data_IF_073546575816
#
_entry.id   IF_073546575816
#
_cell.length_a   1.000
_cell.length_b   1.000
_cell.length_c   1.000
_cell.angle_alpha   90.00
_cell.angle_beta   90.00
_cell.angle_gamma   90.00
#
_symmetry.space_group_name_H-M   'P 1'
#
loop_
_entity.id
_entity.type
_entity.pdbx_description
1 polymer ?
#
# COMPACT_ATOMS: atom_id res chain seq x y z
N UNK A 1 -6.02 49.10 31.09
CA UNK A 1 -6.90 47.26 31.00
C UNK A 1 -8.07 47.67 29.70
N UNK A 2 -7.26 47.56 29.07
CA UNK A 2 -7.61 47.25 27.39
C UNK A 2 -7.24 46.75 26.44
N UNK A 3 -6.56 45.50 27.01
CA UNK A 3 -5.96 44.39 26.06
C UNK A 3 -6.70 43.00 26.11
N UNK A 4 -7.80 43.17 26.72
CA UNK A 4 -8.86 41.79 26.51
C UNK A 4 -9.57 41.29 25.49
N UNK A 5 -10.31 42.21 24.83
CA UNK A 5 -11.24 42.04 23.86
C UNK A 5 -10.83 41.79 22.59
N UNK A 6 -8.97 41.87 22.31
CA UNK A 6 -8.73 41.69 20.72
C UNK A 6 -8.92 39.63 20.54
N UNK A 7 -8.66 38.81 21.82
CA UNK A 7 -8.32 37.80 21.95
C UNK A 7 -9.14 36.87 21.36
N UNK A 8 -10.35 37.00 21.11
CA UNK A 8 -11.73 36.36 20.71
C UNK A 8 -12.40 36.55 19.70
N UNK A 9 -11.82 37.60 18.91
CA UNK A 9 -12.35 38.07 17.26
C UNK A 9 -12.42 37.00 16.30
N UNK A 10 -13.45 37.36 15.41
CA UNK A 10 -13.28 36.54 14.01
C UNK A 10 -11.79 36.71 13.35
N UNK A 11 -11.46 37.66 13.42
CA UNK A 11 -10.30 38.24 12.84
C UNK A 11 -8.52 37.50 13.87
N UNK A 12 -9.07 36.98 14.89
CA UNK A 12 -8.08 36.58 15.64
C UNK A 12 -8.17 35.27 15.88
N UNK A 13 -9.08 34.60 15.24
CA UNK A 13 -9.48 33.55 15.16
C UNK A 13 -8.59 33.13 13.81
N UNK A 14 -8.89 33.57 12.15
CA UNK A 14 -8.48 33.72 11.15
C UNK A 14 -6.85 33.78 11.27
N UNK A 15 -6.04 34.64 11.94
CA UNK A 15 -5.14 34.88 12.13
C UNK A 15 -4.58 33.44 12.53
N UNK A 16 -4.82 32.70 13.98
CA UNK A 16 -4.42 31.49 14.38
C UNK A 16 -4.60 30.84 13.39
N UNK A 17 -5.81 30.66 12.49
CA UNK A 17 -5.94 29.20 11.92
C UNK A 17 -4.72 29.66 10.79
N UNK A 18 -4.40 30.76 10.17
CA UNK A 18 -3.22 30.65 9.01
C UNK A 18 -1.91 30.58 9.96
N UNK A 19 -1.78 30.73 10.94
CA UNK A 19 -0.70 30.54 12.17
C UNK A 19 -0.13 28.80 11.94
N UNK A 20 -1.65 28.28 12.61
CA UNK A 20 -1.44 26.65 11.92
C UNK A 20 -1.27 25.84 10.95
N UNK A 21 -1.93 26.35 10.04
CA UNK A 21 -1.59 25.96 8.22
C UNK A 21 -0.54 26.05 8.49
N UNK A 22 0.45 27.23 8.24
CA UNK A 22 1.57 27.62 8.23
C UNK A 22 2.77 26.22 8.64
N UNK A 23 2.11 26.20 10.02
CA UNK A 23 3.08 25.61 10.85
C UNK A 23 3.11 24.08 10.28
N UNK A 24 1.99 23.47 10.02
CA UNK A 24 1.10 22.14 9.42
C UNK A 24 2.06 21.84 8.14
N UNK A 25 1.66 22.87 7.57
CA UNK A 25 2.71 22.94 5.80
C UNK A 25 4.31 22.94 6.05
N UNK A 26 4.81 23.22 7.07
CA UNK A 26 6.37 22.90 7.36
C UNK A 26 6.79 21.87 8.00
N UNK A 27 6.13 21.33 8.92
CA UNK A 27 6.28 19.79 9.33
C UNK A 27 5.72 18.62 8.33
N UNK A 28 4.85 19.09 7.64
CA UNK A 28 4.12 18.36 6.24
C UNK A 28 5.71 18.53 5.46
N UNK A 29 6.59 19.21 4.95
CA UNK A 29 7.40 19.17 4.50
C UNK A 29 9.00 18.25 5.11
N UNK A 30 8.67 18.34 5.92
CA UNK A 30 9.86 17.54 7.19
C UNK A 30 9.55 16.03 6.86
N UNK A 31 8.00 15.56 7.17
CA UNK A 31 7.80 14.24 7.39
C UNK A 31 7.91 13.56 5.46
N UNK A 32 7.64 14.58 4.75
CA UNK A 32 7.82 13.73 3.44
C UNK A 32 9.15 13.54 3.05
N UNK A 33 10.19 14.41 3.55
CA UNK A 33 11.91 14.59 3.15
C UNK A 33 12.38 13.16 4.13
N UNK A 34 11.70 12.50 5.03
CA UNK A 34 12.06 11.74 5.84
C UNK A 34 11.32 10.01 5.41
N UNK A 35 9.94 10.18 4.76
CA UNK A 35 9.39 9.12 4.04
C UNK A 35 10.25 9.08 2.55
N UNK A 36 10.67 10.38 2.40
CA UNK A 36 11.41 9.98 0.99
C UNK A 36 12.72 9.31 1.31
N UNK A 37 13.46 9.31 2.51
CA UNK A 37 15.14 9.26 2.56
C UNK A 37 15.68 10.11 2.53
N UNK A 38 15.35 11.35 2.05
CA UNK A 38 15.89 12.89 1.71
C UNK A 38 16.63 13.53 2.59
N UNK A 39 16.13 13.14 4.25
CA UNK A 39 16.48 13.69 5.51
C UNK A 39 17.97 13.90 5.76
N UNK A 40 18.52 15.12 5.88
CA UNK A 40 19.86 14.99 6.65
C UNK A 40 20.21 14.65 7.58
N UNK A 41 20.64 13.56 8.23
CA UNK A 41 20.79 13.20 9.30
C UNK A 41 21.40 14.21 10.06
N UNK A 42 20.26 14.80 11.05
CA UNK A 42 20.38 15.92 12.22
C UNK A 42 20.55 14.42 13.17
N UNK A 43 21.45 14.40 13.94
CA UNK A 43 20.74 13.52 15.17
C UNK A 43 20.70 14.41 16.37
N UNK A 44 19.04 14.79 15.87
CA UNK A 44 18.74 15.45 17.49
C UNK A 44 18.64 14.06 18.72
N UNK A 45 19.41 14.84 20.03
CA UNK A 45 19.06 13.71 20.93
C UNK A 45 17.86 13.28 21.59
N UNK A 46 17.49 12.50 20.57
CA UNK A 46 15.62 12.36 20.54
C UNK A 46 15.50 10.83 20.95
N UNK A 47 16.82 10.40 21.65
CA UNK A 47 17.06 8.79 22.05
C UNK A 47 15.62 8.43 23.33
N UNK A 48 15.73 9.44 23.78
CA UNK A 48 14.82 9.16 25.16
C UNK A 48 13.19 9.06 25.00
N UNK A 49 13.31 9.62 23.52
CA UNK A 49 11.86 9.80 22.91
C UNK A 49 11.04 8.90 22.32
N UNK A 50 10.05 8.22 23.00
CA UNK A 50 9.12 6.83 22.25
C UNK A 50 8.10 7.34 20.95
N UNK A 51 8.79 6.99 19.89
CA UNK A 51 8.42 7.35 18.44
C UNK A 51 6.86 6.68 18.73
N UNK A 52 6.68 5.87 18.70
CA UNK A 52 5.71 4.84 18.44
C UNK A 52 4.27 5.59 19.76
N UNK A 53 4.65 5.84 20.99
CA UNK A 53 3.61 6.16 21.97
C UNK A 53 3.87 7.77 21.47
N UNK A 54 4.64 8.87 21.50
CA UNK A 54 3.95 9.64 21.14
C UNK A 54 3.31 10.03 19.62
N UNK A 55 3.51 8.86 18.89
CA UNK A 55 2.76 9.38 17.49
C UNK A 55 0.64 8.57 17.87
N UNK A 56 0.85 7.38 18.66
CA UNK A 56 -0.22 7.40 19.23
C UNK A 56 -1.32 8.27 20.05
N UNK A 57 -0.57 8.81 21.16
CA UNK A 57 -1.06 10.27 21.93
C UNK A 57 -1.30 11.04 21.05
N UNK A 58 -0.51 11.71 20.28
CA UNK A 58 -0.81 12.77 19.57
C UNK A 58 -2.06 13.04 18.60
N UNK A 59 -2.06 11.70 17.58
CA UNK A 59 -3.22 11.28 16.73
C UNK A 59 -4.44 10.90 17.68
N UNK A 60 -4.49 10.57 18.66
CA UNK A 60 -5.41 10.46 19.85
C UNK A 60 -5.95 12.00 19.99
N UNK A 61 -5.36 12.71 20.61
CA UNK A 61 -5.72 14.35 20.81
C UNK A 61 -6.19 15.20 19.74
N UNK A 62 -5.33 14.71 18.33
CA UNK A 62 -5.61 15.33 17.31
C UNK A 62 -7.05 14.65 16.88
N UNK A 63 -7.52 13.78 16.86
CA UNK A 63 -9.23 12.99 16.72
C UNK A 63 -9.86 13.86 17.66
N UNK A 64 -9.72 13.95 19.04
CA UNK A 64 -10.81 14.69 19.55
C UNK A 64 -10.74 16.00 19.75
N UNK A 65 -9.88 16.87 19.26
CA UNK A 65 -9.78 18.04 18.91
C UNK A 65 -10.04 18.54 17.33
N UNK A 66 -9.73 17.48 16.86
CA UNK A 66 -11.08 17.40 15.00
C UNK A 66 -12.02 17.62 15.41
N UNK A 67 -12.92 16.63 16.12
CA UNK A 67 -14.27 16.31 16.32
C UNK A 67 -14.90 17.86 17.04
N UNK A 68 -14.15 18.23 18.05
CA UNK A 68 -14.22 19.54 18.63
C UNK A 68 -14.42 20.63 17.61
N UNK A 69 -13.62 20.95 16.50
CA UNK A 69 -13.66 21.30 15.71
C UNK A 69 -14.94 21.55 14.86
N UNK A 70 -14.86 20.47 14.62
CA UNK A 70 -15.93 20.05 13.40
C UNK A 70 -18.01 20.33 14.27
N UNK A 71 -17.99 19.80 15.51
CA UNK A 71 -18.94 20.84 15.89
C UNK A 71 -18.83 22.33 15.97
N UNK A 72 -18.06 23.16 16.30
CA UNK A 72 -18.05 24.44 16.83
C UNK A 72 -18.32 24.95 15.14
N UNK A 73 -18.01 24.06 14.49
CA UNK A 73 -17.84 25.21 13.34
C UNK A 73 -19.20 25.00 12.15
N UNK A 74 -19.92 24.13 13.06
CA UNK A 74 -21.68 23.40 12.10
C UNK A 74 -22.60 23.32 13.19
N UNK A 75 -22.49 24.14 14.33
CA UNK A 75 -23.87 24.61 15.20
C UNK A 75 -23.60 26.05 15.83
N UNK A 76 -24.78 26.41 16.04
CA UNK A 76 -24.96 27.63 16.57
C UNK A 76 -25.09 27.53 17.92
N UNK A 77 -24.49 28.58 18.51
CA UNK A 77 -23.97 29.92 17.78
C UNK A 77 -22.77 29.64 17.90
N UNK A 78 -21.61 30.32 16.44
CA UNK A 78 -20.39 30.28 16.17
C UNK A 78 -19.61 30.67 17.35
N UNK A 79 -18.89 30.54 17.55
CA UNK A 79 -18.09 30.60 19.00
C UNK A 79 -16.59 30.72 18.61
N UNK A 80 -16.20 31.79 18.63
CA UNK A 80 -14.52 31.88 17.39
C UNK A 80 -13.44 31.37 18.81
N UNK A 81 -13.79 31.85 20.35
CA UNK A 81 -13.43 31.94 21.38
C UNK A 81 -13.03 30.08 21.18
N UNK A 82 -13.37 29.48 21.51
CA UNK A 82 -13.46 28.36 21.52
C UNK A 82 -13.09 27.47 20.70
N UNK A 83 -12.98 28.18 19.06
CA UNK A 83 -12.40 27.48 18.07
C UNK A 83 -10.67 27.82 18.69
N UNK A 84 -10.69 28.98 19.15
CA UNK A 84 -8.97 29.70 19.22
C UNK A 84 -8.79 28.72 20.44
N UNK A 85 -9.07 28.09 21.15
CA UNK A 85 -8.85 27.58 22.44
C UNK A 85 -8.48 26.02 21.66
N UNK A 86 -9.09 25.56 21.11
CA UNK A 86 -9.11 24.20 20.64
C UNK A 86 -7.43 24.18 19.95
N UNK A 87 -7.63 25.31 18.91
CA UNK A 87 -6.44 25.64 17.94
C UNK A 87 -5.05 25.54 18.82
N UNK A 88 -5.20 26.73 19.92
CA UNK A 88 -4.42 27.02 20.79
C UNK A 88 -3.12 25.52 21.15
N UNK A 89 -4.66 24.85 21.79
CA UNK A 89 -3.90 23.24 22.24
C UNK A 89 -3.29 22.44 21.04
N UNK A 90 -4.00 22.45 19.89
CA UNK A 90 -3.23 21.32 18.60
C UNK A 90 -1.98 22.09 18.47
N UNK A 91 -1.91 23.21 18.41
CA UNK A 91 -0.41 24.30 17.64
C UNK A 91 0.82 23.90 18.82
N UNK A 92 0.18 23.58 20.57
CA UNK A 92 1.02 24.12 21.39
C UNK A 92 1.90 22.41 21.56
N UNK A 93 0.81 21.15 21.04
CA UNK A 93 1.24 19.76 21.68
C UNK A 93 1.20 18.53 20.51
N UNK A 94 0.12 18.44 19.88
CA UNK A 94 -0.46 17.71 19.21
C UNK A 94 0.36 17.79 17.89
N UNK A 95 0.17 19.17 17.26
CA UNK A 95 0.76 19.19 16.45
C UNK A 95 2.31 19.04 15.96
N UNK A 96 3.38 19.73 16.44
CA UNK A 96 4.89 19.22 17.25
C UNK A 96 5.08 18.18 17.42
N UNK A 97 4.05 16.96 18.33
CA UNK A 97 4.33 16.12 18.95
C UNK A 97 4.31 15.12 17.44
N UNK A 98 3.12 14.58 17.01
CA UNK A 98 3.61 14.08 15.39
C UNK A 98 4.10 14.11 14.62
N UNK A 99 4.78 15.87 14.31
CA UNK A 99 6.27 15.59 13.27
C UNK A 99 7.72 15.41 14.14
N UNK A 100 7.62 15.38 15.87
CA UNK A 100 8.84 14.53 16.78
C UNK A 100 8.39 13.37 16.30
N UNK A 101 7.68 12.96 16.67
CA UNK A 101 7.58 11.36 16.43
C UNK A 101 7.92 10.63 15.61
N UNK A 102 7.80 11.21 13.98
CA UNK A 102 8.57 11.15 12.84
C UNK A 102 9.77 11.10 12.71
N UNK A 103 10.37 12.33 13.59
CA UNK A 103 11.96 12.38 13.66
C UNK A 103 12.29 11.90 14.55
N UNK A 104 11.70 11.67 15.39
CA UNK A 104 13.00 10.21 16.69
C UNK A 104 12.83 9.03 16.11
N UNK A 105 12.18 8.69 15.10
CA UNK A 105 11.66 7.20 14.98
C UNK A 105 13.18 7.14 14.68
N UNK A 106 14.49 6.37 14.84
CA UNK A 106 15.64 6.30 14.21
C UNK A 106 15.55 4.54 13.04
N UNK A 107 15.98 5.21 11.93
CA UNK A 107 16.25 3.80 11.65
C UNK A 107 17.22 2.77 11.83
N UNK A 108 18.23 3.18 12.86
CA UNK A 108 18.81 2.06 13.58
C UNK A 108 18.27 1.52 14.51
N UNK A 109 17.27 2.20 15.39
CA UNK A 109 16.50 1.60 16.40
C UNK A 109 15.43 0.77 16.22
N UNK A 110 14.60 1.39 14.85
CA UNK A 110 13.35 1.00 14.52
C UNK A 110 13.34 0.51 13.14
N UNK A 111 14.10 0.40 12.02
CA UNK A 111 14.32 0.12 10.53
C UNK A 111 13.76 1.02 9.73
N UNK A 112 14.44 1.34 8.69
CA UNK A 112 14.11 2.10 8.20
C UNK A 112 12.79 2.31 7.30
N UNK A 113 12.32 0.98 7.13
CA UNK A 113 10.98 0.86 6.51
C UNK A 113 10.29 1.25 7.62
N UNK A 114 10.05 1.00 8.96
CA UNK A 114 9.14 1.74 10.10
C UNK A 114 9.23 2.93 10.17
N UNK A 115 10.53 3.37 9.67
CA UNK A 115 10.73 5.32 10.05
C UNK A 115 9.98 5.45 9.07
N UNK A 116 9.71 5.47 7.60
CA UNK A 116 9.40 6.20 6.37
C UNK A 116 7.43 5.33 6.47
N UNK A 117 7.03 4.72 7.25
CA UNK A 117 5.90 4.05 7.30
C UNK A 117 4.80 5.26 8.31
N UNK A 118 5.99 5.22 9.14
CA UNK A 118 5.30 6.49 10.48
C UNK A 118 5.31 7.85 9.97
N UNK A 119 6.62 8.30 9.37
CA UNK A 119 6.46 9.62 8.80
C UNK A 119 5.44 9.89 7.88
N UNK A 120 4.89 8.87 7.14
CA UNK A 120 4.04 9.02 6.20
C UNK A 120 2.88 8.51 6.70
N UNK A 121 2.09 7.94 7.79
CA UNK A 121 1.31 8.19 8.22
C UNK A 121 1.11 9.58 9.34
N UNK A 122 1.95 10.22 10.13
CA UNK A 122 2.25 11.11 10.91
C UNK A 122 1.54 12.22 9.35
N UNK A 123 2.44 12.74 8.39
CA UNK A 123 2.06 13.27 7.00
C UNK A 123 0.74 13.59 7.02
N UNK A 124 0.19 12.36 6.63
CA UNK A 124 -1.28 11.87 6.34
C UNK A 124 -2.03 12.82 7.53
N UNK A 125 -1.69 12.28 8.32
CA UNK A 125 -2.68 12.57 9.92
C UNK A 125 -2.74 14.57 9.71
N UNK A 126 -1.92 15.56 9.86
CA UNK A 126 -1.25 16.55 9.63
C UNK A 126 -1.58 17.32 8.24
N UNK A 127 -1.41 16.57 7.18
CA UNK A 127 -2.34 17.12 5.99
C UNK A 127 -3.75 16.96 5.94
N UNK A 128 -4.62 16.07 6.74
CA UNK A 128 -6.00 15.95 6.98
C UNK A 128 -6.24 17.29 7.74
N UNK A 129 -5.39 17.32 8.98
CA UNK A 129 -5.90 18.07 9.83
C UNK A 129 -5.91 19.72 8.98
N UNK A 130 -5.02 19.96 8.85
CA UNK A 130 -4.85 21.17 7.87
C UNK A 130 -6.44 21.28 6.69
N UNK A 131 -6.46 20.26 6.29
CA UNK A 131 -7.75 20.61 5.43
C UNK A 131 -9.29 20.78 6.40
N UNK A 132 -8.73 20.26 7.69
CA UNK A 132 -10.11 20.70 8.49
C UNK A 132 -10.02 22.32 8.75
N UNK A 133 -8.78 22.54 9.13
CA UNK A 133 -8.61 23.99 9.69
C UNK A 133 -9.23 24.57 8.36
N UNK A 134 -8.43 24.34 7.11
CA UNK A 134 -8.39 25.71 6.16
C UNK A 134 -10.26 25.44 5.73
N UNK A 135 -11.15 24.87 6.27
CA UNK A 135 -12.46 24.44 6.43
C UNK A 135 -13.47 25.27 7.40
N UNK A 136 -12.48 26.16 8.32
CA UNK A 136 -12.73 26.91 9.56
C UNK A 136 -13.40 28.33 8.55
N UNK A 137 -14.60 28.75 9.38
CA UNK A 137 -15.55 29.72 8.46
C UNK A 137 -14.89 31.63 8.89
N UNK A 138 -14.64 32.10 8.05
CA UNK A 138 -13.79 33.40 8.00
C UNK A 138 -14.53 34.24 8.68
N UNK A 139 -15.85 34.36 8.74
CA UNK A 139 -16.52 35.49 8.19
C UNK A 139 -17.29 35.04 9.61
N UNK A 140 -16.96 34.71 10.30
CA UNK A 140 -17.54 34.59 12.36
C UNK A 140 -19.01 33.59 12.14
N UNK A 141 -19.45 32.98 10.74
CA UNK A 141 -20.56 31.97 10.66
C UNK A 141 -20.02 30.66 10.76
N UNK A 142 -21.35 29.93 11.35
CA UNK A 142 -21.29 28.40 10.96
C UNK A 142 -21.02 28.25 9.35
N UNK A 143 -20.79 26.72 8.98
CA UNK A 143 -20.69 26.53 7.98
C UNK A 143 -22.72 26.40 7.22
N UNK A 144 -22.42 26.93 5.97
CA UNK A 144 -23.71 26.26 5.25
C UNK A 144 -24.13 25.02 5.22
N UNK A 145 -25.31 24.67 4.96
CA UNK A 145 -25.60 23.25 4.65
C UNK A 145 -24.73 22.80 3.30
N UNK A 146 -24.33 23.28 2.44
CA UNK A 146 -23.28 23.23 1.20
C UNK A 146 -22.31 22.86 1.73
N UNK A 147 -21.86 23.35 2.37
CA UNK A 147 -20.23 23.40 3.13
C UNK A 147 -20.52 22.11 3.80
N UNK A 148 -21.01 22.00 4.59
CA UNK A 148 -20.91 20.74 5.53
C UNK A 148 -21.02 19.41 4.97
N UNK A 149 -22.21 19.49 4.09
CA UNK A 149 -22.38 18.53 3.18
C UNK A 149 -21.69 17.93 1.87
N UNK A 150 -21.02 19.03 1.24
CA UNK A 150 -20.48 18.65 0.17
C UNK A 150 -21.52 18.95 -1.05
N UNK A 151 -21.77 20.15 -1.52
CA UNK A 151 -22.90 19.94 -3.17
C UNK A 151 -21.97 19.85 -3.76
N UNK A 152 -22.50 19.53 -5.35
CA UNK A 152 -22.39 19.89 -6.50
C UNK A 152 -21.90 21.57 -7.04
N UNK A 153 -21.21 21.82 -6.91
CA UNK A 153 -20.86 23.19 -7.05
C UNK A 153 -19.68 24.34 -6.02
N UNK A 154 -19.21 23.30 -4.89
CA UNK A 154 -18.69 23.78 -3.84
C UNK A 154 -17.18 22.91 -4.32
N UNK A 155 -16.45 23.72 -4.52
CA UNK A 155 -14.63 22.95 -4.77
C UNK A 155 -14.26 22.10 -3.63
N UNK A 156 -14.61 20.78 -3.47
CA UNK A 156 -14.24 19.99 -2.47
C UNK A 156 -14.75 19.67 -1.75
N UNK A 157 -14.52 18.07 -1.16
CA UNK A 157 -15.25 17.72 -0.33
C UNK A 157 -15.69 18.42 1.29
N UNK A 158 -16.51 17.91 1.52
CA UNK A 158 -17.22 19.02 2.64
C UNK A 158 -17.05 18.46 4.16
N UNK A 159 -17.07 19.64 5.22
CA UNK A 159 -16.73 19.32 6.46
C UNK A 159 -16.73 18.10 6.97
N UNK A 160 -18.22 17.73 6.71
CA UNK A 160 -18.05 16.12 7.71
C UNK A 160 -17.25 15.33 6.67
N UNK A 161 -17.51 15.29 5.94
CA UNK A 161 -16.60 13.99 4.66
C UNK A 161 -14.80 14.23 5.06
N UNK A 162 -14.24 15.55 5.82
CA UNK A 162 -12.84 15.75 6.28
C UNK A 162 -13.01 15.24 7.38
N UNK A 163 -13.85 15.48 8.17
CA UNK A 163 -14.15 15.06 9.91
C UNK A 163 -13.63 13.63 9.86
N UNK A 164 -14.34 12.57 9.13
CA UNK A 164 -14.38 11.20 8.77
C UNK A 164 -12.87 11.06 8.12
N UNK A 165 -12.08 11.68 7.12
CA UNK A 165 -11.39 10.98 6.33
C UNK A 165 -9.48 11.54 8.04
N UNK A 166 -9.83 12.69 8.29
CA UNK A 166 -9.38 12.26 9.47
C UNK A 166 -8.83 11.59 10.94
N UNK A 167 -10.24 10.96 10.99
CA UNK A 167 -10.02 10.36 11.97
C UNK A 167 -9.71 8.90 11.57
N UNK A 168 -10.23 8.65 10.23
CA UNK A 168 -9.63 7.45 9.42
C UNK A 168 -7.67 7.44 9.41
N UNK A 169 -7.52 8.74 9.54
CA UNK A 169 -6.12 8.61 9.59
C UNK A 169 -5.15 8.42 10.64
N UNK A 170 -6.39 9.02 11.51
CA UNK A 170 -5.81 8.70 13.16
C UNK A 170 -5.51 7.61 13.53
N UNK A 171 -7.21 6.91 13.40
CA UNK A 171 -6.93 5.65 13.65
C UNK A 171 -6.20 4.09 12.98
N UNK A 172 -6.09 4.61 11.45
CA UNK A 172 -4.81 3.92 11.23
C UNK A 172 -3.27 4.37 11.68
N UNK A 173 -2.85 5.60 12.13
CA UNK A 173 -1.73 5.84 13.19
C UNK A 173 -1.92 5.44 14.47
N UNK A 174 -3.29 5.35 14.82
CA UNK A 174 -3.12 4.40 16.17
C UNK A 174 -2.80 3.06 16.46
N UNK A 175 -3.29 2.22 14.85
CA UNK A 175 -3.32 0.88 14.97
C UNK A 175 -1.90 0.54 14.75
N UNK A 176 -0.99 1.41 13.55
CA UNK A 176 -0.21 1.00 13.39
C UNK A 176 1.04 1.30 14.40
N UNK A 177 0.73 2.52 15.20
CA UNK A 177 1.83 2.50 16.81
C UNK A 177 1.71 1.47 17.87
N UNK A 178 0.45 0.86 18.02
CA UNK A 178 0.10 -0.09 18.78
C UNK A 178 0.78 -1.76 18.26
N UNK A 179 0.22 -1.57 17.12
CA UNK A 179 0.79 -2.57 16.29
C UNK A 179 2.82 -2.92 16.75
N UNK A 180 3.91 -2.07 16.79
CA UNK A 180 4.31 -1.36 16.74
C UNK A 180 5.77 -2.13 15.58
N UNK A 181 6.77 -2.80 15.36
CA UNK A 181 8.05 -2.67 14.94
C UNK A 181 7.09 -4.46 13.86
N UNK A 182 6.74 -5.54 14.89
CA UNK A 182 6.19 -6.98 14.64
C UNK A 182 4.95 -6.93 13.96
N UNK A 183 4.42 -5.56 14.38
CA UNK A 183 3.16 -5.94 14.03
C UNK A 183 2.90 -4.70 12.51
N UNK A 184 4.01 -4.00 12.04
CA UNK A 184 4.09 -3.29 10.73
C UNK A 184 4.52 -4.57 9.68
N UNK A 185 5.39 -5.43 10.54
CA UNK A 185 6.00 -6.76 9.30
C UNK A 185 5.30 -7.93 8.94
N UNK A 186 4.29 -8.22 10.12
CA UNK A 186 3.45 -9.12 9.83
C UNK A 186 2.63 -8.43 8.82
N UNK A 187 1.82 -7.32 9.08
CA UNK A 187 0.79 -6.84 7.98
C UNK A 187 1.53 -7.00 6.55
N UNK A 188 2.67 -6.10 6.39
CA UNK A 188 3.17 -6.65 5.01
C UNK A 188 3.28 -7.93 4.62
N UNK A 189 4.05 -9.20 5.39
CA UNK A 189 4.65 -10.23 5.19
C UNK A 189 3.06 -10.79 4.33
N UNK A 190 2.07 -10.49 5.46
CA UNK A 190 0.60 -11.13 5.08
C UNK A 190 -0.06 -10.85 3.69
N UNK A 191 0.12 -9.42 3.38
CA UNK A 191 -0.09 -8.60 2.01
C UNK A 191 0.76 -9.16 0.97
N UNK A 192 1.42 -9.06 1.35
CA UNK A 192 3.12 -9.99 -0.25
C UNK A 192 2.54 -11.81 -0.25
N UNK A 193 2.01 -12.31 1.06
CA UNK A 193 1.38 -13.69 0.79
C UNK A 193 -0.10 -13.68 0.02
N UNK A 194 -0.47 -12.54 0.24
CA UNK A 194 -1.70 -12.88 -0.43
C UNK A 194 -2.15 -12.50 -1.77
N UNK A 195 -1.01 -11.64 -2.08
CA UNK A 195 -0.52 -11.30 -3.33
C UNK A 195 -0.18 -12.61 -4.34
N UNK A 196 0.27 -12.95 -3.80
CA UNK A 196 1.10 -14.29 -4.04
C UNK A 196 0.25 -15.44 -4.75
N UNK A 197 -0.26 -15.76 -3.54
CA UNK A 197 -2.07 -16.39 -3.59
C UNK A 197 -2.63 -16.36 -4.93
N UNK A 198 -2.92 -14.74 -4.80
CA UNK A 198 -4.09 -14.42 -5.79
C UNK A 198 -3.42 -15.14 -7.29
N UNK A 199 -1.82 -14.44 -7.63
CA UNK A 199 -1.17 -14.89 -8.44
C UNK A 199 -1.14 -16.24 -9.05
N UNK A 200 -1.01 -17.05 -8.23
CA UNK A 200 -0.84 -18.59 -7.83
C UNK A 200 -2.54 -19.32 -8.16
N UNK A 201 -3.33 -18.67 -7.95
CA UNK A 201 -5.14 -19.05 -8.45
C UNK A 201 -4.76 -18.52 -10.12
N UNK A 202 -4.66 -17.41 -10.36
CA UNK A 202 -4.38 -17.26 -11.50
C UNK A 202 -3.91 -18.09 -12.45
N UNK A 203 -2.80 -18.34 -12.01
CA UNK A 203 -1.78 -19.24 -12.99
C UNK A 203 -2.32 -20.67 -13.29
N UNK A 204 -3.11 -20.92 -12.31
CA UNK A 204 -3.74 -22.55 -12.25
C UNK A 204 -4.99 -22.07 -13.22
N UNK A 205 -5.99 -20.91 -13.10
CA UNK A 205 -6.93 -20.82 -13.96
C UNK A 205 -6.57 -20.92 -15.53
N UNK A 206 -5.60 -20.07 -15.91
CA UNK A 206 -4.86 -19.90 -16.82
C UNK A 206 -4.07 -21.34 -17.17
N UNK A 207 -3.74 -22.53 -16.76
CA UNK A 207 -3.16 -23.71 -16.61
C UNK A 207 -4.92 -24.47 -17.44
N UNK A 208 -6.01 -24.42 -16.57
CA UNK A 208 -7.01 -25.62 -16.94
C UNK A 208 -7.95 -24.87 -17.92
N UNK A 209 -7.45 -23.57 -18.71
CA UNK A 209 -7.63 -23.09 -20.08
C UNK A 209 -7.44 -24.10 -21.38
N UNK A 210 -8.47 -24.65 -21.92
CA UNK A 210 -7.86 -25.48 -22.86
C UNK A 210 -7.87 -24.97 -24.45
N UNK A 211 -7.32 -25.22 -25.47
CA UNK A 211 -7.14 -24.34 -26.77
C UNK A 211 -9.02 -24.45 -27.31
N UNK A 212 -9.37 -23.75 -27.57
CA UNK A 212 -10.38 -23.81 -28.44
C UNK A 212 -10.07 -24.64 -29.92
N UNK A 213 -10.96 -25.80 -29.62
CA UNK A 213 -10.58 -26.69 -30.81
C UNK A 213 -11.22 -25.60 -31.87
N UNK A 214 -10.99 -25.30 -32.82
CA UNK A 214 -10.95 -24.93 -34.20
C UNK A 214 -11.40 -26.03 -34.80
N UNK A 215 -12.57 -26.73 -34.52
CA UNK A 215 -13.47 -27.22 -35.20
C UNK A 215 -13.99 -26.11 -36.24
N UNK A 216 -13.01 -26.78 -37.30
CA UNK A 216 -13.61 -26.53 -38.85
C UNK A 216 -15.05 -27.12 -38.90
N UNK A 217 -15.89 -25.91 -39.22
CA UNK A 217 -17.18 -26.27 -39.96
C UNK A 217 -16.93 -26.88 -41.14
N UNK A 218 -16.29 -27.08 -42.17
CA UNK A 218 -16.05 -28.46 -43.11
C UNK A 218 -17.52 -29.39 -43.15
N UNK A 219 -18.69 -29.09 -43.14
CA UNK A 219 -19.91 -29.98 -43.73
C UNK A 219 -19.95 -29.65 -44.93
N UNK A 220 -19.23 -30.22 -45.69
CA UNK A 220 -19.78 -30.64 -47.40
C UNK A 220 -20.97 -30.77 -47.63
N UNK A 221 -21.72 -30.77 -48.77
CA UNK A 221 -22.93 -30.87 -49.41
C UNK A 221 -23.49 -31.90 -49.55
N UNK A 222 -25.17 -31.15 -49.67
CA UNK A 222 -26.01 -31.85 -50.61
C UNK A 222 -26.79 -30.81 -51.27
N UNK A 223 -26.32 -31.16 -53.07
CA UNK A 223 -27.13 -31.15 -53.66
C UNK A 223 -28.46 -30.07 -53.98
N UNK A 224 -28.39 -29.81 -55.00
CA UNK A 224 -29.33 -29.07 -56.56
C UNK A 224 -30.36 -28.11 -56.36
N UNK A 225 -30.76 -26.78 -56.93
CA UNK A 225 -31.87 -27.30 -57.92
C UNK A 225 -31.43 -25.41 -58.90
N UNK A 226 -31.87 -25.86 -60.20
CA UNK A 226 -31.47 -24.48 -61.22
C UNK A 226 -31.96 -23.17 -61.27
N UNK A 227 -31.49 -22.43 -62.23
CA UNK A 227 -31.67 -21.26 -62.37
C UNK A 227 -32.89 -19.91 -62.07
N UNK A 228 -32.10 -18.81 -62.20
CA UNK A 228 -32.21 -17.69 -63.06
C UNK A 228 -31.80 -16.30 -62.47
N UNK A 229 -30.80 -16.01 -63.43
CA UNK A 229 -30.68 -14.28 -64.15
C UNK A 229 -30.16 -12.93 -63.55
N UNK A 230 -29.26 -12.34 -63.59
CA UNK A 230 -28.33 -11.09 -63.47
C UNK A 230 -28.99 -9.91 -62.69
N UNK A 231 -28.63 -9.25 -62.17
CA UNK A 231 -27.49 -8.33 -62.51
C UNK A 231 -26.81 -7.49 -61.61
N UNK A 232 -25.69 -7.22 -62.29
CA UNK A 232 -24.70 -5.57 -61.60
C UNK A 232 -24.12 -5.97 -60.44
N UNK A 233 -22.55 -5.90 -60.27
CA UNK A 233 -21.79 -5.00 -59.73
C UNK A 233 -21.70 -4.48 -58.74
N UNK A 234 -20.73 -4.49 -57.65
CA UNK A 234 -19.56 -3.63 -56.99
C UNK A 234 -18.33 -4.37 -56.83
N UNK A 235 -17.27 -4.11 -57.17
CA UNK A 235 -16.31 -4.01 -56.54
C UNK A 235 -15.90 -3.31 -55.34
N UNK A 236 -15.55 -3.79 -54.52
CA UNK A 236 -14.65 -3.79 -53.66
C UNK A 236 -14.37 -4.28 -51.76
N UNK A 237 -14.15 -5.67 -52.15
CA UNK A 237 -14.25 -6.63 -51.20
C UNK A 237 -12.81 -6.13 -49.79
N UNK A 238 -13.93 -6.39 -48.54
CA UNK A 238 -13.08 -6.21 -47.66
C UNK A 238 -11.78 -6.63 -47.24
N UNK A 239 -10.76 -5.47 -47.12
CA UNK A 239 -9.33 -5.84 -46.57
C UNK A 239 -9.11 -4.94 -45.61
N UNK A 240 -10.05 -4.96 -44.44
CA UNK A 240 -9.40 -4.31 -43.18
C UNK A 240 -9.99 -5.13 -42.23
N UNK A 241 -9.49 -6.17 -41.46
CA UNK A 241 -9.78 -6.82 -40.08
C UNK A 241 -10.91 -6.14 -39.50
N UNK A 242 -11.87 -5.91 -39.31
CA UNK A 242 -12.58 -5.41 -38.41
C UNK A 242 -11.98 -4.98 -36.71
N UNK A 243 -12.52 -3.61 -36.23
CA UNK A 243 -11.83 -3.19 -35.06
C UNK A 243 -12.21 -4.44 -33.81
N UNK A 244 -13.65 -5.24 -34.66
CA UNK A 244 -13.86 -6.07 -33.56
C UNK A 244 -12.64 -7.43 -33.37
N UNK A 245 -12.25 -7.92 -34.84
CA UNK A 245 -11.23 -8.93 -34.95
C UNK A 245 -9.92 -8.06 -34.75
N UNK A 246 -9.65 -7.28 -34.72
CA UNK A 246 -8.40 -6.38 -34.19
C UNK A 246 -8.31 -6.52 -32.50
N UNK A 247 -9.06 -6.66 -32.17
CA UNK A 247 -9.70 -6.73 -30.80
C UNK A 247 -9.42 -8.07 -30.02
N UNK A 248 -10.48 -8.70 -31.26
CA UNK A 248 -10.38 -10.48 -30.71
C UNK A 248 -9.14 -11.18 -30.91
N UNK A 249 -8.15 -10.86 -31.74
CA UNK A 249 -6.72 -11.02 -32.16
C UNK A 249 -5.47 -10.59 -30.47
N UNK A 250 -6.38 -9.36 -30.25
CA UNK A 250 -5.45 -8.73 -29.31
C UNK A 250 -6.06 -9.30 -27.66
N UNK A 251 -6.89 -9.95 -27.59
CA UNK A 251 -7.52 -10.56 -26.79
C UNK A 251 -7.25 -12.01 -26.25
N UNK A 252 -6.80 -12.73 -27.53
CA UNK A 252 -6.74 -14.39 -28.23
C UNK A 252 -5.23 -14.23 -27.79
N UNK A 253 -4.28 -13.85 -27.94
CA UNK A 253 -2.94 -13.19 -27.46
C UNK A 253 -2.46 -14.27 -26.14
N UNK A 254 -3.31 -14.22 -25.52
CA UNK A 254 -3.06 -14.78 -24.28
C UNK A 254 -2.83 -16.59 -24.90
N UNK A 255 -1.65 -16.39 -25.77
CA UNK A 255 -1.80 -18.13 -26.11
C UNK A 255 -1.73 -18.94 -24.63
N UNK A 256 -2.77 -20.27 -25.21
CA UNK A 256 -2.86 -21.43 -24.53
C UNK A 256 -2.09 -22.24 -24.95
N UNK A 257 -1.93 -23.22 -23.55
CA UNK A 257 -0.89 -23.80 -23.57
C UNK A 257 -1.22 -25.23 -25.05
N UNK A 258 -0.38 -25.26 -26.09
CA UNK A 258 -0.67 -26.02 -27.00
C UNK A 258 -0.82 -27.58 -26.87
N UNK A 259 -1.98 -28.65 -27.09
CA UNK A 259 -1.79 -30.13 -27.21
C UNK A 259 -0.36 -30.33 -26.55
N UNK A 260 -0.08 -30.36 -27.51
CA UNK A 260 1.37 -31.15 -27.69
C UNK A 260 2.86 -30.89 -27.06
N UNK A 261 2.64 -29.15 -26.14
CA UNK A 261 3.72 -28.74 -25.17
C UNK A 261 5.27 -29.88 -25.27
N UNK A 262 5.93 -29.08 -26.98
CA UNK A 262 6.76 -29.17 -27.21
C UNK A 262 8.15 -28.67 -26.03
N UNK A 263 7.83 -27.52 -25.73
CA UNK A 263 8.29 -26.71 -24.67
C UNK A 263 8.23 -27.24 -23.67
N UNK A 264 7.57 -28.30 -22.93
CA UNK A 264 7.21 -28.97 -21.74
C UNK A 264 6.78 -27.67 -20.88
N UNK A 265 5.95 -26.52 -20.83
CA UNK A 265 5.61 -25.46 -20.49
C UNK A 265 4.34 -25.89 -19.33
N UNK A 266 3.66 -26.80 -19.72
CA UNK A 266 2.59 -27.53 -18.54
C UNK A 266 4.10 -28.12 -17.08
N UNK A 267 5.25 -28.41 -17.22
CA UNK A 267 6.15 -29.32 -16.61
C UNK A 267 6.67 -27.90 -15.77
N UNK A 268 7.08 -26.76 -16.54
CA UNK A 268 7.48 -25.72 -15.51
C UNK A 268 6.58 -25.34 -14.86
N UNK A 269 5.36 -25.28 -15.35
CA UNK A 269 4.07 -24.60 -14.23
C UNK A 269 4.24 -25.23 -13.69
N UNK A 270 3.64 -26.01 -13.51
CA UNK A 270 3.66 -27.34 -12.36
C UNK A 270 4.71 -27.23 -11.42
N UNK A 271 6.40 -27.19 -11.60
CA UNK A 271 7.39 -26.78 -11.24
C UNK A 271 7.27 -25.67 -10.23
N UNK A 272 6.80 -24.54 -10.99
CA UNK A 272 6.59 -23.04 -10.67
C UNK A 272 5.30 -22.74 -9.04
N UNK A 273 4.10 -23.62 -9.78
CA UNK A 273 3.03 -23.51 -8.97
C UNK A 273 3.33 -24.52 -7.30
N UNK A 274 3.99 -25.36 -7.95
CA UNK A 274 4.76 -26.10 -6.36
C UNK A 274 5.77 -25.14 -5.76
N UNK A 275 6.53 -24.41 -6.25
CA UNK A 275 7.41 -23.21 -5.62
C UNK A 275 6.60 -22.37 -4.92
N UNK A 276 6.03 -21.68 -5.67
CA UNK A 276 5.20 -20.81 -5.35
C UNK A 276 4.18 -21.10 -4.20
N UNK A 277 3.87 -22.20 -3.85
CA UNK A 277 2.86 -22.83 -2.92
C UNK A 277 3.73 -22.75 -1.37
N UNK A 278 5.24 -23.45 -1.82
CA UNK A 278 5.99 -23.77 -1.04
C UNK A 278 6.19 -22.46 -0.29
N UNK A 279 6.46 -20.93 -1.12
CA UNK A 279 6.69 -19.78 -1.02
C UNK A 279 5.63 -18.82 0.14
N UNK A 280 4.30 -19.27 -0.32
CA UNK A 280 3.13 -19.19 0.40
C UNK A 280 3.27 -19.67 2.22
N UNK A 281 4.12 -20.89 2.30
CA UNK A 281 4.49 -21.68 3.64
C UNK A 281 5.15 -20.98 4.37
N UNK A 282 6.29 -20.86 3.64
CA UNK A 282 7.42 -19.71 4.10
C UNK A 282 7.41 -18.61 4.64
N UNK A 283 6.12 -17.37 4.30
CA UNK A 283 6.04 -16.73 4.78
C UNK A 283 4.20 -17.23 6.36
N UNK A 284 3.92 -17.76 5.92
CA UNK A 284 3.33 -18.28 7.36
C UNK A 284 3.89 -18.47 8.56
N UNK A 285 5.28 -19.12 7.91
CA UNK A 285 6.31 -19.61 8.93
C UNK A 285 6.81 -18.71 9.64
N UNK A 286 7.24 -17.51 8.34
CA UNK A 286 7.47 -16.43 8.91
C UNK A 286 7.25 -15.88 9.96
N UNK A 287 5.93 -15.36 9.91
CA UNK A 287 5.41 -14.59 10.65
C UNK A 287 4.74 -15.48 12.20
N UNK A 288 4.88 -16.94 12.41
CA UNK A 288 4.54 -17.56 13.01
C UNK A 288 5.88 -18.07 14.06
N UNK A 289 6.93 -18.11 13.41
CA UNK A 289 8.41 -18.09 14.32
C UNK A 289 9.31 -16.89 14.66
N UNK A 290 9.31 -16.28 13.51
CA UNK A 290 10.08 -15.39 13.36
C UNK A 290 9.01 -14.11 13.63
N UNK A 291 8.09 -13.56 13.05
CA UNK A 291 7.60 -12.30 13.22
C UNK A 291 6.96 -12.06 14.65
N UNK A 292 6.24 -12.63 14.94
CA UNK A 292 5.40 -13.40 16.68
C UNK A 292 6.16 -13.35 17.63
N UNK A 293 7.64 -13.94 17.38
CA UNK A 293 8.92 -13.93 18.46
C UNK A 293 9.57 -12.89 18.21
N UNK A 294 9.35 -11.84 17.64
CA UNK A 294 10.30 -10.32 17.46
C UNK A 294 10.42 -10.12 19.20
N UNK A 295 11.61 -9.71 19.44
CA UNK A 295 11.48 -9.14 20.53
C UNK A 295 10.93 -7.78 21.02
N UNK A 296 10.54 -6.90 21.84
CA UNK A 296 10.45 -5.69 21.67
C UNK A 296 11.23 -4.65 21.01
N UNK A 297 11.20 -4.28 20.29
CA UNK A 297 12.20 -2.71 19.72
C UNK A 297 11.11 -1.61 19.98
N UNK A 298 12.57 -0.45 20.03
CA UNK A 298 13.89 -0.57 19.86
C UNK A 298 14.47 -1.06 20.95
N UNK A 299 15.42 -1.30 21.00
CA UNK A 299 16.58 -2.55 21.37
C UNK A 299 18.08 -1.53 21.38
N UNK A 300 18.75 -1.28 22.08
CA UNK A 300 19.94 -0.38 22.31
C UNK A 300 21.23 -0.56 21.47
N UNK A 301 20.99 -1.92 21.36
CA UNK A 301 22.48 -2.79 20.67
C UNK A 301 21.73 -3.86 19.76
N UNK A 302 20.80 -3.94 18.77
CA UNK A 302 20.53 -5.22 18.22
C UNK A 302 21.02 -4.87 16.94
N UNK A 303 21.29 -5.86 16.02
CA UNK A 303 20.99 -6.23 14.13
C UNK A 303 20.05 -6.60 13.93
N UNK A 304 18.81 -6.51 15.09
CA UNK A 304 17.32 -7.03 14.48
C UNK A 304 16.87 -5.99 13.15
N UNK A 305 16.87 -4.92 13.50
CA UNK A 305 16.36 -3.78 12.75
C UNK A 305 17.24 -3.78 11.59
N UNK A 306 18.30 -3.92 10.98
CA UNK A 306 19.21 -4.34 9.83
C UNK A 306 18.78 -4.97 9.17
N UNK A 307 18.97 -6.67 9.58
CA UNK A 307 18.39 -7.93 9.69
C UNK A 307 16.78 -7.47 8.99
N UNK A 308 15.76 -7.35 9.77
CA UNK A 308 14.40 -6.98 9.09
C UNK A 308 14.24 -6.12 7.94
N UNK A 309 15.41 -4.99 7.74
CA UNK A 309 15.43 -3.93 6.73
C UNK A 309 15.76 -4.54 5.40
N UNK A 310 17.00 -5.46 5.20
CA UNK A 310 17.52 -6.77 4.76
C UNK A 310 16.41 -7.37 3.85
N UNK A 311 15.62 -8.12 4.82
CA UNK A 311 14.24 -8.89 4.37
C UNK A 311 13.65 -8.40 4.27
N UNK A 312 12.89 -7.42 4.17
CA UNK A 312 11.87 -6.24 3.53
C UNK A 312 12.52 -5.74 2.41
N UNK A 313 13.78 -5.44 2.16
CA UNK A 313 14.28 -5.35 0.49
C UNK A 313 14.19 -6.27 -0.07
N UNK A 314 13.75 -7.24 -0.27
CA UNK A 314 13.73 -8.79 -0.71
C UNK A 314 12.15 -9.18 -1.04
N UNK A 315 11.43 -8.91 0.28
CA UNK A 315 10.16 -9.10 -0.14
C UNK A 315 9.54 -7.91 -0.97
N UNK A 316 9.40 -6.66 -1.07
CA UNK A 316 9.25 -5.79 -1.67
C UNK A 316 9.73 -5.94 -3.30
N UNK A 317 10.78 -6.56 -4.05
CA UNK A 317 10.83 -7.13 -5.35
C UNK A 317 9.99 -7.98 -5.11
N UNK A 318 9.26 -9.27 -4.64
CA UNK A 318 8.87 -10.65 -5.06
C UNK A 318 7.47 -10.39 -6.06
N UNK A 319 6.16 -9.17 -5.53
CA UNK A 319 5.71 -9.33 -5.71
C UNK A 319 5.55 -8.61 -7.88
N UNK A 320 6.13 -7.70 -7.87
CA UNK A 320 7.27 -7.67 -9.63
C UNK A 320 7.36 -8.99 -10.06
N UNK A 321 8.77 -9.36 -9.22
CA UNK A 321 9.04 -10.89 -9.55
C UNK A 321 7.78 -11.61 -10.31
N UNK A 322 6.71 -11.85 -9.18
CA UNK A 322 5.86 -12.69 -9.57
C UNK A 322 4.51 -12.32 -10.74
N UNK A 323 4.78 -11.28 -11.27
CA UNK A 323 4.22 -10.36 -12.50
C UNK A 323 4.87 -10.98 -13.46
N UNK A 324 6.03 -10.64 -13.59
CA UNK A 324 6.88 -11.29 -14.39
C UNK A 324 7.41 -12.60 -14.66
N UNK A 325 7.03 -13.78 -14.05
CA UNK A 325 7.13 -14.29 -14.16
C UNK A 325 5.54 -14.79 -14.46
N UNK A 326 4.52 -14.26 -14.30
CA UNK A 326 2.95 -14.32 -15.25
C UNK A 326 3.04 -14.14 -16.18
N UNK A 327 3.98 -13.10 -16.59
CA UNK A 327 3.73 -12.72 -18.40
C UNK A 327 4.50 -13.77 -18.92
N UNK A 328 5.86 -14.12 -18.38
CA UNK A 328 6.50 -15.31 -19.13
C UNK A 328 6.15 -16.07 -19.35
N UNK A 329 4.98 -16.74 -18.55
CA UNK A 329 3.86 -17.55 -19.26
C UNK A 329 3.15 -17.69 -19.96
N UNK A 330 2.52 -16.60 -19.82
CA UNK A 330 1.14 -16.16 -21.17
C UNK A 330 2.02 -15.56 -22.19
N UNK A 331 3.64 -15.50 -22.19
CA UNK A 331 4.46 -15.54 -23.44
C UNK A 331 4.84 -16.88 -24.10
N UNK A 332 4.25 -18.15 -23.29
CA UNK A 332 5.14 -18.98 -23.83
C UNK A 332 5.99 -19.39 -24.07
N UNK A 333 7.41 -18.85 -23.13
CA UNK A 333 8.49 -17.98 -23.56
C UNK A 333 9.23 -19.11 -22.35
N UNK A 334 10.03 -20.26 -23.06
CA UNK A 334 10.63 -21.10 -22.10
C UNK A 334 12.02 -20.90 -21.73
N UNK A 335 12.47 -20.21 -22.39
CA UNK A 335 14.08 -19.87 -21.80
C UNK A 335 13.42 -18.37 -20.89
N UNK A 336 12.61 -17.48 -21.00
CA UNK A 336 12.12 -16.50 -20.05
C UNK A 336 11.54 -17.04 -18.66
N UNK A 337 10.88 -17.90 -18.86
CA UNK A 337 10.28 -18.53 -17.68
C UNK A 337 11.21 -19.13 -16.61
N UNK A 338 12.64 -20.06 -17.76
CA UNK A 338 13.75 -20.76 -16.65
C UNK A 338 14.55 -19.28 -15.89
N UNK A 339 14.76 -18.70 -17.25
CA UNK A 339 15.43 -16.86 -16.25
C UNK A 339 14.64 -16.59 -15.19
N UNK A 340 13.50 -15.85 -15.07
CA UNK A 340 12.76 -15.61 -13.90
C UNK A 340 12.30 -15.87 -12.78
N UNK A 341 12.06 -17.61 -12.88
CA UNK A 341 11.96 -19.07 -12.02
C UNK A 341 13.07 -18.74 -11.18
N UNK A 342 14.25 -18.84 -11.98
CA UNK A 342 15.72 -18.56 -11.31
C UNK A 342 15.79 -17.48 -10.35
N UNK A 343 15.70 -16.33 -10.99
CA UNK A 343 15.81 -15.08 -10.34
C UNK A 343 14.53 -15.06 -8.92
N UNK A 344 13.87 -15.53 -9.38
CA UNK A 344 12.74 -14.99 -8.21
C UNK A 344 12.83 -16.04 -7.02
N UNK A 345 13.10 -17.68 -7.33
CA UNK A 345 13.41 -18.42 -6.38
C UNK A 345 14.61 -17.87 -5.10
N UNK A 346 15.60 -17.97 -5.95
CA UNK A 346 17.19 -17.40 -5.37
C UNK A 346 16.67 -16.11 -4.29
N UNK A 347 15.99 -15.31 -4.78
CA UNK A 347 15.46 -14.32 -3.99
C UNK A 347 14.99 -14.83 -2.75
N UNK A 348 13.55 -15.58 -2.94
CA UNK A 348 13.18 -16.54 -2.12
C UNK A 348 14.02 -17.47 -1.02
N UNK A 349 15.22 -17.92 -1.77
CA UNK A 349 16.17 -18.47 -0.93
C UNK A 349 17.10 -17.49 -0.25
N UNK A 350 17.31 -16.20 -0.49
CA UNK A 350 18.28 -15.50 0.26
C UNK A 350 16.65 -15.09 1.48
N UNK A 351 15.85 -14.70 1.31
CA UNK A 351 14.82 -14.26 2.08
C UNK A 351 14.77 -15.01 3.45
N UNK A 352 14.69 -16.51 2.88
CA UNK A 352 14.89 -17.34 4.21
C UNK A 352 15.90 -18.09 4.74
N UNK A 353 16.94 -17.35 4.02
CA UNK A 353 18.45 -17.49 4.97
C UNK A 353 18.40 -16.17 5.86
N UNK A 354 17.90 -15.08 5.34
CA UNK A 354 18.02 -13.61 6.44
C UNK A 354 16.92 -13.76 7.68
N UNK A 355 15.75 -15.17 7.30
CA UNK A 355 15.39 -15.36 8.41
C UNK A 355 15.00 -16.60 9.15
N UNK A 356 16.49 -17.28 8.75
CA UNK A 356 16.28 -18.82 9.43
C UNK A 356 16.87 -18.62 10.80
N UNK A 357 17.56 -17.75 11.33
CA UNK A 357 17.90 -18.23 12.74
C UNK A 357 17.26 -17.50 13.38
N UNK A 358 16.76 -17.90 14.73
CA UNK A 358 15.69 -17.12 15.45
C UNK A 358 16.60 -15.75 15.94
N UNK A 359 15.21 -15.07 16.57
CA UNK A 359 16.42 -13.83 17.09
C UNK A 359 16.99 -14.04 18.49
N UNK A 360 17.49 -14.91 18.71
CA UNK A 360 18.17 -15.33 20.24
C UNK A 360 19.29 -16.41 19.73
N UNK A 361 19.32 -16.50 18.44
CA UNK A 361 20.98 -16.78 17.88
C UNK A 361 21.07 -18.98 18.01
N UNK A 362 20.11 -19.45 18.66
CA UNK A 362 20.38 -20.81 18.63
C UNK A 362 19.17 -21.34 17.61
N UNK A 363 19.90 -22.56 16.61
CA UNK A 363 19.13 -23.22 15.99
C UNK A 363 17.90 -23.94 16.41
N UNK A 364 16.43 -23.50 15.77
CA UNK A 364 15.28 -23.90 15.68
C UNK A 364 14.45 -24.68 15.34
N UNK A 365 13.59 -25.77 15.34
CA UNK A 365 12.92 -26.40 13.78
C UNK A 365 12.52 -25.80 12.88
N UNK A 366 12.09 -24.26 13.16
CA UNK A 366 12.02 -24.15 11.89
C UNK A 366 13.53 -23.48 10.92
N UNK A 367 14.42 -23.71 11.67
CA UNK A 367 15.82 -22.95 11.01
C UNK A 367 16.39 -24.55 10.26
N UNK A 368 15.55 -25.53 10.90
CA UNK A 368 15.62 -26.98 10.19
C UNK A 368 14.96 -27.53 8.96
N UNK A 369 13.41 -26.71 9.12
CA UNK A 369 12.93 -26.79 8.06
C UNK A 369 12.85 -25.81 7.03
N UNK A 370 13.62 -24.73 7.56
CA UNK A 370 14.46 -23.61 6.01
C UNK A 370 15.15 -24.24 5.29
N UNK A 371 16.20 -24.91 6.26
CA UNK A 371 17.24 -26.04 5.12
C UNK A 371 16.31 -26.95 4.15
N UNK A 372 15.46 -27.84 4.62
CA UNK A 372 14.89 -28.40 3.84
C UNK A 372 14.25 -27.43 2.39
N UNK A 373 13.10 -26.54 3.13
CA UNK A 373 12.54 -25.89 1.84
C UNK A 373 13.80 -25.40 0.96
N UNK A 374 15.17 -24.81 1.11
CA UNK A 374 16.18 -24.08 0.75
C UNK A 374 15.97 -25.65 -0.45
N UNK A 375 16.77 -26.70 0.40
CA UNK A 375 16.70 -27.76 -1.04
C UNK A 375 15.76 -28.08 -1.92
N UNK A 376 14.72 -27.95 -1.50
CA UNK A 376 13.12 -28.32 -2.34
C UNK A 376 13.41 -27.42 -2.94
N UNK A 377 13.55 -25.97 -2.82
CA UNK A 377 13.51 -24.74 -4.13
C UNK A 377 14.13 -24.75 -5.04
N UNK A 378 15.71 -25.22 -4.86
CA UNK A 378 16.75 -25.30 -5.85
C UNK A 378 16.76 -26.58 -6.95
N UNK A 379 15.69 -27.67 -6.32
CA UNK A 379 15.38 -29.10 -7.22
C UNK A 379 14.52 -28.65 -8.26
N UNK A 380 13.65 -28.02 -7.90
CA UNK A 380 12.78 -27.89 -8.70
C UNK A 380 12.91 -26.71 -10.05
#
# INVERSE_FOLDING_TARGET
>A
MASSSSSTTPAALNALSDTAIALMRQLEVVLQNINSGKDTLQRSDTSSVDAFTLARDSASLIKAHSTKISVLIINEPFTPSAIIKVLRELVSGPIPGIATAGQACDADRYTTTVRKDLAWKCYTVLKELRGLVEKIPRDGKILSTAQKSGSTGTAGNGSMVATGVIWSACDDLVQFSTGGIGGCFIKKVEEFRATLKDVMEELKEWRDEEPEDDEDDDDDDEDDDAVNEVDHDSALGSMMPSTQEMIDDMMSNQGTIPRDDPDKIRERLESCLKRVRLTTLLYQAIIKRRLKTLPPLPAETSDIPKRLDESMRVLKKLPHMFDELAGAFYELSPDEIDRVMNLCFDEIVLLSELLKTPWTGESDEFSQWVGKFQAEIRKG
#
